data_IF_297405645378
#
_entry.id   IF_297405645378
#
_cell.length_a   1.000
_cell.length_b   1.000
_cell.length_c   1.000
_cell.angle_alpha   90.00
_cell.angle_beta   90.00
_cell.angle_gamma   90.00
#
_symmetry.space_group_name_H-M   'P 1'
#
loop_
_entity.id
_entity.type
_entity.pdbx_description
1 polymer ?
#
# COMPACT_ATOMS: atom_id res chain seq x y z
N UNK A 1 5.45 5.97 -15.11
CA UNK A 1 5.04 5.22 -13.79
C UNK A 1 6.01 3.67 -14.45
N UNK A 2 6.51 3.40 -12.99
CA UNK A 2 6.66 1.59 -12.92
C UNK A 2 5.45 0.86 -12.38
N UNK A 3 5.08 0.10 -12.84
CA UNK A 3 3.92 -0.56 -12.47
C UNK A 3 4.42 -1.85 -11.54
N UNK A 4 5.69 -2.71 -11.56
CA UNK A 4 6.09 -3.20 -10.73
C UNK A 4 6.42 -2.60 -9.62
N UNK A 5 7.41 -1.87 -9.44
CA UNK A 5 7.89 -0.91 -8.10
C UNK A 5 6.76 -0.53 -7.63
N UNK A 6 5.66 0.14 -7.95
CA UNK A 6 4.59 0.96 -7.35
C UNK A 6 3.52 -0.20 -6.89
N UNK A 7 3.58 -1.46 -7.66
CA UNK A 7 2.50 -2.86 -7.28
C UNK A 7 3.36 -3.68 -5.92
N UNK A 8 4.62 -3.64 -6.53
CA UNK A 8 5.30 -4.31 -5.20
C UNK A 8 5.69 -3.55 -4.01
N UNK A 9 5.58 -2.35 -3.85
CA UNK A 9 5.54 -1.80 -2.62
C UNK A 9 4.19 -1.48 -1.83
N UNK A 10 3.09 -1.77 -2.85
CA UNK A 10 1.21 -1.58 -2.01
C UNK A 10 1.54 -2.73 -1.50
N UNK A 11 2.01 -4.19 -2.10
CA UNK A 11 2.19 -5.57 -1.57
C UNK A 11 2.94 -5.38 -0.75
N UNK A 12 3.86 -4.61 0.01
CA UNK A 12 4.71 -5.23 1.12
C UNK A 12 3.88 -4.12 2.03
N UNK A 13 3.06 -2.82 1.83
CA UNK A 13 2.71 -2.16 2.75
C UNK A 13 1.31 -2.45 3.32
N UNK A 14 0.77 -3.53 2.54
CA UNK A 14 -0.80 -4.14 2.87
C UNK A 14 -0.34 -5.68 3.59
N UNK A 15 0.76 -6.01 3.10
CA UNK A 15 1.26 -7.27 3.72
C UNK A 15 1.64 -6.75 5.57
N UNK A 16 2.23 -5.89 5.84
CA UNK A 16 2.95 -4.86 6.70
C UNK A 16 1.75 -4.71 7.99
N UNK A 17 1.09 -4.09 7.09
CA UNK A 17 -0.52 -4.09 7.86
C UNK A 17 -1.07 -4.91 8.24
N UNK A 18 -1.22 -5.77 7.74
CA UNK A 18 -1.95 -6.86 8.22
C UNK A 18 -0.92 -7.86 9.62
N UNK A 19 0.47 -7.45 9.43
CA UNK A 19 1.68 -8.01 10.48
C UNK A 19 1.99 -8.93 9.97
N UNK A 20 1.98 -9.54 9.09
CA UNK A 20 2.74 -10.89 7.86
C UNK A 20 3.88 -10.45 7.87
N UNK A 21 5.08 -11.66 7.89
CA UNK A 21 6.26 -11.31 7.53
C UNK A 21 5.93 -12.08 6.27
N UNK A 22 7.17 -11.84 5.37
CA UNK A 22 7.10 -12.33 3.80
C UNK A 22 7.10 -13.71 3.76
N UNK A 23 7.77 -14.56 4.82
CA UNK A 23 7.59 -15.66 5.31
C UNK A 23 6.45 -16.61 5.20
N UNK A 24 5.72 -15.50 6.00
CA UNK A 24 4.22 -16.25 6.13
C UNK A 24 3.40 -16.10 4.77
N UNK A 25 3.65 -14.79 4.43
CA UNK A 25 2.60 -14.53 3.05
C UNK A 25 2.80 -15.36 2.18
N UNK A 26 4.35 -15.68 2.26
CA UNK A 26 5.15 -16.91 0.57
C UNK A 26 4.01 -18.07 1.08
N UNK A 27 4.15 -18.85 2.47
CA UNK A 27 3.30 -20.01 2.78
C UNK A 27 2.29 -19.90 2.54
N UNK A 28 1.61 -18.66 2.82
CA UNK A 28 -0.09 -18.24 2.63
C UNK A 28 -0.63 -19.04 1.21
N UNK A 29 0.34 -18.36 0.11
CA UNK A 29 0.21 -18.11 -1.36
C UNK A 29 0.89 -19.21 -1.97
N UNK A 30 1.82 -20.55 -1.43
CA UNK A 30 2.29 -21.11 -1.80
C UNK A 30 3.16 -20.78 -2.94
N UNK A 31 4.13 -20.05 -2.17
CA UNK A 31 5.04 -19.46 -3.27
C UNK A 31 6.86 -19.45 -2.99
N UNK A 32 7.45 -19.36 -3.24
CA UNK A 32 8.68 -19.20 -2.63
C UNK A 32 8.93 -17.66 -1.76
N UNK A 33 9.53 -17.67 -0.79
CA UNK A 33 10.06 -16.50 0.10
C UNK A 33 10.76 -15.68 -1.08
N UNK A 34 11.80 -15.77 -1.95
CA UNK A 34 12.95 -15.20 -2.99
C UNK A 34 11.77 -15.13 -4.02
N UNK A 35 10.94 -15.39 -4.29
CA UNK A 35 9.74 -14.99 -5.62
C UNK A 35 9.17 -13.71 -4.83
N UNK A 36 8.47 -13.68 -3.81
CA UNK A 36 7.47 -12.78 -3.19
C UNK A 36 8.40 -11.79 -2.68
N UNK A 37 9.77 -11.79 -2.04
CA UNK A 37 10.80 -10.76 -2.09
C UNK A 37 11.67 -9.64 -3.34
N UNK A 38 11.47 -10.49 -4.56
CA UNK A 38 11.38 -9.90 -6.03
C UNK A 38 10.01 -9.09 -6.27
N UNK A 39 8.94 -9.66 -5.78
CA UNK A 39 7.74 -8.79 -6.18
C UNK A 39 7.74 -8.08 -5.75
N UNK A 40 8.06 -7.76 -4.36
CA UNK A 40 8.03 -6.62 -3.12
C UNK A 40 8.98 -5.75 -4.27
N UNK A 41 10.19 -5.98 -4.47
CA UNK A 41 11.11 -5.07 -4.73
C UNK A 41 10.41 -4.36 -5.81
N UNK A 42 9.85 -5.23 -7.10
CA UNK A 42 9.93 -4.51 -8.06
C UNK A 42 10.68 -4.94 -9.34
N UNK A 43 11.43 -6.55 -8.91
CA UNK A 43 11.92 -7.28 -9.76
C UNK A 43 11.56 -7.77 -10.74
N UNK A 44 10.22 -8.66 -10.18
CA UNK A 44 9.49 -9.58 -10.83
C UNK A 44 7.71 -9.07 -10.84
N UNK A 45 7.15 -9.02 -11.54
CA UNK A 45 5.67 -9.10 -11.86
C UNK A 45 4.78 -10.83 -11.27
N UNK A 46 3.86 -10.37 -10.85
CA UNK A 46 3.26 -11.29 -10.48
C UNK A 46 2.39 -11.66 -11.18
N UNK A 47 1.97 -13.56 -11.55
CA UNK A 47 0.62 -13.47 -12.52
C UNK A 47 -0.61 -12.97 -11.97
N UNK A 48 -1.93 -13.30 -13.06
CA UNK A 48 -3.02 -13.11 -12.49
C UNK A 48 -3.60 -14.05 -11.30
N UNK A 49 -3.04 -15.25 -11.38
CA UNK A 49 -3.06 -16.49 -10.11
C UNK A 49 -2.33 -15.90 -9.20
N UNK A 50 -1.31 -15.45 -9.03
CA UNK A 50 -0.62 -15.21 -7.79
C UNK A 50 -1.36 -13.91 -6.85
N UNK A 51 -1.61 -12.93 -7.89
CA UNK A 51 -2.13 -11.49 -7.66
C UNK A 51 -3.62 -11.98 -6.48
N UNK A 52 -4.12 -12.97 -7.27
CA UNK A 52 -5.23 -13.69 -7.01
C UNK A 52 -5.51 -13.86 -5.32
N UNK A 53 -4.19 -14.78 -5.19
CA UNK A 53 -3.73 -15.26 -4.07
C UNK A 53 -3.37 -14.24 -3.24
N UNK A 54 -2.65 -13.16 -3.21
CA UNK A 54 -2.26 -12.35 -2.26
C UNK A 54 -3.86 -11.35 -2.02
N UNK A 55 -4.27 -11.33 -3.02
CA UNK A 55 -5.72 -10.41 -2.17
C UNK A 55 -7.00 -11.19 -1.57
N UNK A 56 -6.89 -12.83 -1.80
CA UNK A 56 -7.44 -13.49 -0.86
C UNK A 56 -6.75 -13.46 0.68
N UNK A 57 -5.45 -13.78 0.62
CA UNK A 57 -4.64 -13.72 1.97
C UNK A 57 -4.73 -12.63 2.77
N UNK A 58 -4.43 -11.57 1.86
CA UNK A 58 -4.92 -9.83 2.49
C UNK A 58 -5.89 -10.13 2.93
N UNK A 59 -7.07 -10.77 2.63
CA UNK A 59 -8.51 -9.89 2.92
C UNK A 59 -8.45 -8.24 1.99
N UNK A 60 -8.06 -7.97 1.30
CA UNK A 60 -8.57 -6.77 0.86
C UNK A 60 -9.03 -7.07 -0.70
N UNK A 61 -9.91 -5.80 -1.30
CA UNK A 61 -10.54 -6.22 -2.75
C UNK A 61 -9.48 -5.47 -3.93
N UNK A 62 -9.33 -5.83 -4.52
CA UNK A 62 -8.62 -5.39 -5.91
C UNK A 62 -7.76 -3.85 -5.96
N UNK A 63 -9.08 -2.81 -5.39
CA UNK A 63 -9.31 -1.49 -5.82
C UNK A 63 -7.94 -1.21 -5.33
N UNK A 64 -8.13 -1.84 -3.38
CA UNK A 64 -6.99 -1.62 -2.47
C UNK A 64 -5.45 -1.87 -3.20
N UNK A 65 -5.45 -3.30 -3.58
CA UNK A 65 -4.14 -3.43 -4.12
C UNK A 65 -3.50 -2.33 -5.59
N UNK A 66 -4.34 -1.93 -6.04
CA UNK A 66 -3.35 -0.73 -7.28
C UNK A 66 -4.26 0.88 -6.34
N UNK A 67 -3.74 1.07 -5.05
CA UNK A 67 -4.21 2.39 -4.61
C UNK A 67 -2.67 2.67 -4.32
N UNK A 68 -2.39 3.19 -5.58
CA UNK A 68 -1.21 4.07 -5.42
C UNK A 68 -1.14 5.58 -5.35
N UNK A 69 -2.22 6.40 -4.73
CA UNK A 69 -2.10 7.54 -4.55
C UNK A 69 -1.76 8.42 -3.80
N UNK A 70 -0.58 7.27 -2.56
CA UNK A 70 0.02 8.19 -1.69
C UNK A 70 1.77 8.05 -2.01
N UNK A 71 1.59 7.00 -2.87
CA UNK A 71 3.28 6.64 -3.18
C UNK A 71 3.77 8.06 -4.40
N UNK A 72 3.79 8.93 -3.66
CA UNK A 72 4.53 10.40 -4.56
C UNK A 72 5.16 10.94 -2.98
N UNK A 73 6.11 12.01 -3.50
CA UNK A 73 7.03 12.82 -2.98
C UNK A 73 6.03 13.20 -1.96
N UNK A 74 7.24 13.59 -0.60
CA UNK A 74 6.44 14.20 0.68
C UNK A 74 5.44 15.74 -0.03
N UNK A 75 6.93 16.69 -0.54
CA UNK A 75 6.81 17.48 -0.83
C UNK A 75 5.22 17.64 -2.04
N UNK A 76 4.69 16.61 -2.94
CA UNK A 76 3.60 16.29 -3.46
C UNK A 76 2.44 16.29 -2.80
N UNK A 77 2.40 15.16 -1.99
CA UNK A 77 1.48 14.66 -0.96
C UNK A 77 0.94 15.73 0.39
N UNK A 78 1.88 17.30 0.50
CA UNK A 78 1.65 17.93 1.36
C UNK A 78 0.84 18.75 0.61
N UNK A 79 1.38 19.44 -0.52
CA UNK A 79 0.27 20.22 -1.47
C UNK A 79 -0.76 19.76 -1.84
N UNK A 80 -1.08 18.81 -2.04
CA UNK A 80 -2.20 17.93 -1.96
C UNK A 80 -2.86 17.70 -0.70
N UNK A 81 -2.51 17.42 0.48
CA UNK A 81 -3.18 17.57 1.83
C UNK A 81 -3.64 19.05 1.90
N UNK A 82 -2.74 20.05 1.63
CA UNK A 82 -3.52 21.95 1.50
C UNK A 82 -4.43 21.62 1.06
N UNK A 83 -4.53 21.57 -0.30
CA UNK A 83 -5.53 21.81 -1.11
C UNK A 83 -7.00 21.40 -0.75
N UNK A 84 -6.70 19.71 -0.19
CA UNK A 84 -7.96 19.35 0.14
C UNK A 84 -8.63 20.10 1.36
N UNK A 85 -7.39 20.55 2.24
CA UNK A 85 -8.44 20.80 3.42
C UNK A 85 -8.67 22.80 3.40
N UNK A 86 -8.30 23.45 1.88
CA UNK A 86 -8.46 24.66 1.65
C UNK A 86 -10.30 24.45 1.06
N UNK A 87 -10.52 23.20 0.47
CA UNK A 87 -11.66 22.99 0.02
C UNK A 87 -12.66 22.60 0.95
N UNK A 88 -12.24 22.18 1.96
CA UNK A 88 -13.15 21.55 3.15
C UNK A 88 -12.92 22.34 4.26
N UNK A 89 -12.81 23.65 4.27
CA UNK A 89 -12.28 24.44 5.70
C UNK A 89 -13.09 23.72 6.83
N UNK A 90 -14.47 23.27 6.47
CA UNK A 90 -15.04 22.68 7.91
C UNK A 90 -15.05 21.73 8.89
N UNK A 91 -13.55 20.83 7.88
CA UNK A 91 -13.32 19.70 8.69
C UNK A 91 -11.91 19.43 8.80
N UNK A 92 -11.51 21.16 9.18
CA UNK A 92 -10.06 21.55 9.34
C UNK A 92 -9.88 21.33 11.02
N UNK A 93 -10.73 21.36 11.57
CA UNK A 93 -10.72 20.77 13.22
C UNK A 93 -10.55 19.35 13.72
N UNK A 94 -11.54 18.33 12.58
CA UNK A 94 -11.28 17.72 13.23
C UNK A 94 -10.01 16.50 12.30
N UNK A 95 -9.51 17.19 11.19
CA UNK A 95 -8.36 16.75 10.62
C UNK A 95 -7.06 17.25 11.43
N UNK A 96 -7.15 18.45 12.27
CA UNK A 96 -6.31 18.85 13.24
C UNK A 96 -5.56 17.40 14.10
N UNK A 97 -7.23 17.11 15.04
CA UNK A 97 -7.06 16.01 15.78
C UNK A 97 -6.09 14.81 15.27
N UNK A 98 -6.92 14.29 14.13
CA UNK A 98 -6.69 12.86 13.73
C UNK A 98 -5.14 13.25 13.61
N UNK A 99 -4.57 14.32 13.04
CA UNK A 99 -3.29 14.51 12.72
C UNK A 99 -2.18 14.26 13.69
N UNK A 100 -2.75 15.37 14.96
CA UNK A 100 -2.18 15.53 16.03
C UNK A 100 -2.13 14.05 16.65
N UNK A 101 -3.18 12.69 16.77
CA UNK A 101 -2.90 11.35 17.28
C UNK A 101 -2.11 10.40 16.58
N UNK A 102 -1.99 11.24 14.95
CA UNK A 102 -0.79 10.25 14.12
C UNK A 102 0.32 10.33 14.53
N UNK A 103 1.07 11.96 14.66
CA UNK A 103 2.36 11.93 15.25
C UNK A 103 2.94 12.10 16.81
N UNK A 104 1.58 11.95 17.39
CA UNK A 104 1.97 11.80 18.98
C UNK A 104 1.55 10.69 19.37
#
# INVERSE_FOLDING_TARGET
MNLKNKLGKRIKELRKNKRLSQEKLSEMIDIAQNTLSGIENGDNFCTAETLEKIIIALEIEPLELFDFGHQKDNETLLIEINNMLKNTPEKIPEVYKIIKAIIN
#
